data_IF_429583245297
#
_entry.id   IF_429583245297
#
_cell.length_a   1.000
_cell.length_b   1.000
_cell.length_c   1.000
_cell.angle_alpha   90.00
_cell.angle_beta   90.00
_cell.angle_gamma   90.00
#
_symmetry.space_group_name_H-M   'P 1'
#
loop_
_entity.id
_entity.type
_entity.pdbx_description
1 polymer ?
#
# COMPACT_ATOMS: atom_id res chain seq x y z
N UNK A 1 0.92 -2.09 -17.96
CA UNK A 1 1.60 -3.20 -17.20
C UNK A 1 3.22 -3.21 -16.56
N UNK A 2 3.53 -3.14 -15.53
CA UNK A 2 4.95 -3.00 -15.03
C UNK A 2 5.76 -4.65 -15.21
N UNK A 3 6.67 -4.04 -15.60
CA UNK A 3 7.91 -5.13 -16.08
C UNK A 3 8.17 -6.22 -15.08
N UNK A 4 8.87 -7.13 -15.33
CA UNK A 4 9.43 -8.06 -14.55
C UNK A 4 10.47 -7.27 -13.31
N UNK A 5 11.01 -6.83 -13.82
CA UNK A 5 12.30 -5.36 -12.53
C UNK A 5 11.25 -4.47 -12.09
N UNK A 6 10.70 -4.38 -12.24
CA UNK A 6 9.74 -3.17 -11.71
C UNK A 6 9.11 -4.23 -10.36
N UNK A 7 8.31 -5.09 -10.63
CA UNK A 7 7.80 -6.41 -9.96
C UNK A 7 8.45 -6.39 -8.78
N UNK A 8 9.65 -7.10 -9.08
CA UNK A 8 10.78 -7.58 -8.09
C UNK A 8 11.54 -5.88 -7.58
N UNK A 9 11.35 -4.79 -7.78
CA UNK A 9 11.85 -3.49 -7.31
C UNK A 9 10.75 -3.36 -6.18
N UNK A 10 9.21 -3.42 -6.57
CA UNK A 10 8.03 -3.30 -5.56
C UNK A 10 8.36 -4.46 -4.82
N UNK A 11 8.22 -5.57 -4.60
CA UNK A 11 8.98 -6.78 -4.02
C UNK A 11 9.67 -6.22 -2.48
N UNK A 12 10.65 -5.61 -2.72
CA UNK A 12 11.76 -5.73 -2.34
C UNK A 12 11.23 -4.23 -1.31
N UNK A 13 10.80 -3.38 -2.03
CA UNK A 13 10.18 -2.01 -1.12
C UNK A 13 9.20 -2.43 -0.12
N UNK A 14 8.41 -3.79 -0.26
CA UNK A 14 7.45 -4.14 0.93
C UNK A 14 8.70 -4.74 1.79
N UNK A 15 9.06 -5.58 1.21
CA UNK A 15 10.46 -6.04 2.39
C UNK A 15 11.03 -5.17 3.18
N UNK A 16 11.25 -4.25 2.47
CA UNK A 16 11.99 -3.24 3.61
C UNK A 16 11.15 -2.46 4.63
N UNK A 17 9.95 -2.10 3.95
CA UNK A 17 8.74 -1.80 5.10
C UNK A 17 8.21 -2.75 5.90
N UNK A 18 8.50 -3.82 6.01
CA UNK A 18 8.56 -5.08 6.48
C UNK A 18 9.49 -5.25 7.57
N UNK A 19 10.64 -4.78 7.38
CA UNK A 19 11.59 -4.95 8.15
C UNK A 19 11.95 -3.90 8.81
N UNK A 20 11.28 -2.42 7.91
CA UNK A 20 11.04 -1.10 9.01
C UNK A 20 10.22 -1.51 9.76
N UNK A 21 8.96 -1.59 10.34
CA UNK A 21 8.05 -2.03 11.36
C UNK A 21 8.80 -2.91 11.57
N UNK A 22 9.40 -3.88 12.11
CA UNK A 22 10.05 -5.07 12.86
C UNK A 22 11.19 -4.02 13.62
N UNK A 23 11.38 -3.14 13.51
CA UNK A 23 12.30 -2.06 14.35
C UNK A 23 11.48 -1.09 15.33
N UNK A 24 10.48 -1.02 15.01
CA UNK A 24 9.23 -0.26 15.91
C UNK A 24 8.39 -1.24 17.00
N UNK A 25 8.75 -2.43 16.65
CA UNK A 25 7.72 -3.56 17.50
C UNK A 25 7.05 -4.15 17.27
N UNK A 26 6.50 -4.82 17.95
CA UNK A 26 5.49 -5.50 17.73
C UNK A 26 3.75 -4.98 18.61
N UNK A 27 3.02 -4.99 17.67
CA UNK A 27 1.69 -4.55 18.65
C UNK A 27 1.39 -2.89 17.55
N UNK A 28 2.11 -1.99 16.97
CA UNK A 28 2.51 -0.80 16.68
C UNK A 28 0.99 -0.92 15.87
N UNK A 29 0.52 0.84 15.53
CA UNK A 29 -0.61 0.73 13.97
C UNK A 29 -0.35 0.26 13.16
N UNK A 30 -1.46 -0.03 12.27
CA UNK A 30 -1.66 -0.14 10.84
C UNK A 30 -0.58 0.89 10.04
N UNK A 31 0.09 0.52 9.41
CA UNK A 31 0.95 1.60 8.18
C UNK A 31 -0.06 1.51 6.68
N UNK A 32 -0.47 2.30 6.23
CA UNK A 32 -0.11 2.61 4.82
C UNK A 32 0.65 3.39 4.50
N UNK A 33 1.00 2.53 3.33
CA UNK A 33 2.05 3.17 2.33
C UNK A 33 1.60 3.36 0.68
N UNK A 34 2.04 4.39 0.05
CA UNK A 34 2.08 4.90 -0.93
C UNK A 34 3.63 4.65 -1.42
N UNK A 35 3.37 3.67 -2.33
CA UNK A 35 4.22 3.08 -3.24
C UNK A 35 4.43 4.43 -4.48
N UNK A 36 5.62 4.95 -4.95
CA UNK A 36 5.70 5.44 -6.65
C UNK A 36 6.91 5.32 -7.06
N UNK A 37 7.25 5.51 -7.90
CA UNK A 37 8.96 6.02 -9.09
C UNK A 37 8.90 7.04 -9.68
N UNK A 38 10.20 7.69 -9.73
CA UNK A 38 10.57 8.71 -10.37
C UNK A 38 11.78 8.35 -11.28
N UNK A 39 12.00 9.11 -12.28
CA UNK A 39 13.60 9.12 -13.49
C UNK A 39 14.27 9.71 -12.39
N UNK A 40 15.08 8.65 -12.22
CA UNK A 40 16.65 9.30 -11.19
C UNK A 40 17.39 10.27 -12.19
N UNK A 41 16.95 10.30 -13.30
CA UNK A 41 17.65 11.38 -14.46
C UNK A 41 16.53 11.56 -15.64
N UNK A 42 16.32 12.93 -15.53
CA UNK A 42 15.61 13.30 -16.87
C UNK A 42 15.83 12.94 -18.14
N UNK A 43 17.09 13.25 -18.78
CA UNK A 43 17.36 12.28 -19.64
C UNK A 43 17.74 11.11 -19.86
N UNK A 44 17.44 10.57 -19.04
CA UNK A 44 17.54 8.60 -18.59
C UNK A 44 16.23 8.31 -17.75
N UNK A 45 14.32 8.38 -18.57
CA UNK A 45 13.50 8.63 -18.07
C UNK A 45 13.31 6.25 -17.63
N UNK A 46 14.10 5.55 -18.04
CA UNK A 46 14.06 4.23 -18.19
C UNK A 46 15.00 3.68 -16.40
N UNK A 47 15.84 4.96 -16.25
CA UNK A 47 16.33 4.70 -14.98
C UNK A 47 15.45 5.06 -13.59
N UNK A 48 14.65 4.14 -13.21
CA UNK A 48 13.84 4.96 -12.34
C UNK A 48 14.14 4.44 -10.86
N UNK A 49 13.67 5.10 -9.52
CA UNK A 49 14.06 4.96 -8.54
C UNK A 49 12.68 4.65 -7.95
N UNK A 50 12.23 3.71 -6.48
CA UNK A 50 11.36 3.37 -6.02
C UNK A 50 11.37 3.91 -4.54
N UNK A 51 10.50 4.33 -3.74
CA UNK A 51 10.29 4.17 -3.25
C UNK A 51 8.75 4.57 -1.97
N UNK A 52 8.08 4.26 -0.64
CA UNK A 52 7.20 4.30 -0.11
C UNK A 52 7.15 5.71 0.79
N UNK A 53 5.92 6.44 0.53
CA UNK A 53 5.65 7.31 1.68
C UNK A 53 4.61 6.57 3.01
N UNK A 54 4.69 6.65 4.03
CA UNK A 54 4.49 6.12 4.76
C UNK A 54 3.14 7.05 5.45
N UNK A 55 2.14 6.31 6.14
CA UNK A 55 0.92 7.08 6.50
C UNK A 55 0.89 6.45 7.59
N UNK A 56 0.64 6.75 8.83
CA UNK A 56 0.27 5.63 9.91
C UNK A 56 -1.34 6.42 10.08
N UNK A 57 -2.11 4.82 10.41
CA UNK A 57 -3.37 4.67 10.76
C UNK A 57 -3.27 4.66 11.83
N UNK A 58 -4.25 5.17 12.66
CA UNK A 58 -4.74 5.61 14.08
C UNK A 58 -5.38 4.66 14.42
N UNK A 59 -5.34 3.73 15.74
CA UNK A 59 -5.57 2.81 16.67
C UNK A 59 -7.11 2.90 16.70
N UNK A 60 -7.56 4.33 17.26
CA UNK A 60 -9.01 4.34 17.51
C UNK A 60 -9.77 4.43 15.90
N UNK A 61 -9.28 4.72 14.88
CA UNK A 61 -9.94 4.75 13.44
C UNK A 61 -10.44 3.33 13.11
N UNK A 62 -9.37 2.23 13.19
CA UNK A 62 -9.42 0.98 13.41
C UNK A 62 -10.35 0.76 14.10
N UNK A 63 -10.40 0.87 15.45
CA UNK A 63 -11.66 0.29 16.26
C UNK A 63 -12.96 0.84 15.90
N UNK A 64 -13.15 2.31 15.41
CA UNK A 64 -14.37 2.60 15.16
C UNK A 64 -14.97 1.73 14.07
N UNK A 65 -14.28 1.42 13.17
CA UNK A 65 -14.70 0.65 11.81
C UNK A 65 -15.15 -1.16 12.57
N UNK A 66 -16.45 -1.27 12.45
CA UNK A 66 -16.82 -2.46 12.73
C UNK A 66 -16.12 -3.88 12.03
N UNK A 67 -15.68 -3.73 10.65
CA UNK A 67 -15.33 -4.54 9.92
C UNK A 67 -13.45 -3.85 9.90
N UNK A 68 -12.96 -3.45 10.73
CA UNK A 68 -12.14 -2.65 11.53
C UNK A 68 -11.43 -2.66 9.83
N UNK A 69 -9.85 -2.91 9.72
CA UNK A 69 -8.44 -1.93 8.51
C UNK A 69 -9.41 -2.02 7.18
N UNK A 70 -10.23 -3.40 6.38
CA UNK A 70 -10.58 -3.51 5.13
C UNK A 70 -11.94 -1.91 5.11
N UNK A 71 -12.50 -1.70 6.51
CA UNK A 71 -13.52 -1.02 6.14
C UNK A 71 -12.75 0.42 5.91
N UNK A 72 -11.99 0.84 6.68
CA UNK A 72 -11.32 2.15 6.63
C UNK A 72 -10.47 2.32 5.84
N UNK A 73 -10.35 1.65 4.76
CA UNK A 73 -8.93 1.63 3.52
C UNK A 73 -10.10 2.09 2.41
N UNK A 74 -11.69 1.60 2.26
CA UNK A 74 -12.72 1.64 1.68
C UNK A 74 -12.89 3.30 1.64
N UNK A 75 -13.29 3.60 2.86
CA UNK A 75 -13.57 5.27 3.47
C UNK A 75 -12.33 5.83 3.12
N UNK A 76 -11.58 5.42 3.15
CA UNK A 76 -10.34 6.40 2.62
C UNK A 76 -10.23 6.97 1.17
N UNK A 77 -10.53 5.74 0.58
CA UNK A 77 -10.85 5.90 -0.97
C UNK A 77 -12.09 6.75 -1.26
N UNK A 78 -13.22 6.74 -0.80
CA UNK A 78 -14.37 7.24 -0.86
C UNK A 78 -13.95 8.92 -0.56
N UNK A 79 -13.39 9.40 0.80
CA UNK A 79 -13.01 10.61 1.09
C UNK A 79 -12.00 11.11 -0.10
N UNK A 80 -11.27 10.37 -0.58
CA UNK A 80 -10.31 10.71 -1.71
C UNK A 80 -11.33 11.52 -2.54
N UNK A 81 -12.63 10.41 -3.26
CA UNK A 81 -13.27 10.93 -4.23
C UNK A 81 -13.77 12.28 -4.00
N UNK A 82 -14.35 12.73 -2.70
CA UNK A 82 -14.83 13.27 -2.59
C UNK A 82 -14.37 14.55 -2.30
N UNK A 83 -14.47 15.47 -2.86
CA UNK A 83 -13.84 16.84 -2.48
C UNK A 83 -14.66 17.80 -1.57
N UNK A 84 -15.65 17.40 -1.44
CA UNK A 84 -16.79 18.08 -1.01
C UNK A 84 -16.64 18.19 0.98
N UNK A 85 -15.59 16.79 1.27
CA UNK A 85 -15.79 16.45 2.40
C UNK A 85 -14.22 16.38 2.95
N UNK A 86 -13.80 17.39 4.09
CA UNK A 86 -12.59 17.66 3.84
C UNK A 86 -12.40 17.18 5.40
N UNK A 87 -12.26 16.10 5.46
CA UNK A 87 -11.32 15.17 6.47
C UNK A 87 -9.72 14.93 6.85
N UNK A 88 -9.07 15.48 8.11
CA UNK A 88 -8.16 15.50 8.67
C UNK A 88 -6.69 14.28 7.76
N UNK A 89 -7.22 13.36 7.25
CA UNK A 89 -7.09 12.03 6.79
C UNK A 89 -6.81 12.09 4.94
N UNK A 90 -7.93 12.91 4.91
CA UNK A 90 -7.79 13.33 3.20
C UNK A 90 -7.08 14.62 3.45
N UNK A 91 -6.54 15.55 4.05
CA UNK A 91 -5.74 16.64 3.56
C UNK A 91 -4.36 16.06 3.96
N UNK A 92 -4.06 14.99 4.49
CA UNK A 92 -2.57 14.32 5.03
C UNK A 92 -2.31 13.68 3.41
N UNK A 93 -3.26 13.10 3.16
CA UNK A 93 -3.30 12.27 1.56
C UNK A 93 -2.93 13.31 0.38
N UNK A 94 -4.19 13.94 0.38
CA UNK A 94 -3.64 14.75 -0.42
C UNK A 94 -2.17 15.50 -0.46
N UNK A 95 -1.51 16.05 0.81
CA UNK A 95 -0.50 16.58 0.78
C UNK A 95 0.76 15.78 0.24
N UNK A 96 0.60 14.12 0.81
CA UNK A 96 1.39 13.17 0.41
C UNK A 96 1.48 13.21 -1.38
N UNK A 97 0.26 13.15 -1.84
CA UNK A 97 -0.01 13.05 -3.41
C UNK A 97 0.81 14.50 -3.52
N UNK A 98 0.38 15.39 -3.46
CA UNK A 98 0.98 16.60 -4.07
C UNK A 98 2.80 16.62 -3.62
N UNK A 99 3.26 16.23 -2.29
CA UNK A 99 4.64 16.22 -2.39
C UNK A 99 5.35 14.73 -3.37
N UNK A 100 4.38 13.60 -3.50
CA UNK A 100 5.08 12.69 -4.26
C UNK A 100 5.41 13.24 -5.83
N UNK A 101 4.40 14.14 -6.55
CA UNK A 101 3.84 15.09 -7.80
C UNK A 101 5.40 15.79 -7.94
N UNK A 102 5.19 16.44 -6.80
CA UNK A 102 6.04 17.75 -6.80
C UNK A 102 7.41 17.48 -6.92
N UNK A 103 7.97 15.91 -6.30
CA UNK A 103 9.36 15.62 -6.40
C UNK A 103 9.80 15.62 -7.95
N UNK A 104 9.23 15.12 -8.24
CA UNK A 104 9.69 14.90 -10.14
C UNK A 104 7.97 14.93 -11.32
N UNK A 105 8.33 15.76 -11.77
CA UNK A 105 7.57 16.13 -13.09
C UNK A 105 6.42 14.87 -13.84
N UNK A 106 7.90 13.70 -14.02
CA UNK A 106 7.18 12.18 -13.95
C UNK A 106 7.06 11.18 -12.98
N UNK A 107 6.48 11.54 -12.00
CA UNK A 107 5.95 10.23 -10.69
C UNK A 107 5.16 9.52 -11.27
N UNK A 108 5.35 8.65 -11.27
CA UNK A 108 4.57 7.51 -11.23
C UNK A 108 3.68 7.03 -9.77
N UNK A 109 2.48 6.79 -9.25
CA UNK A 109 1.78 5.91 -8.53
C UNK A 109 1.92 4.55 -8.61
N UNK A 110 2.33 3.88 -7.97
CA UNK A 110 2.49 2.57 -8.67
C UNK A 110 1.71 1.35 -7.69
N UNK A 111 1.39 1.79 -6.57
CA UNK A 111 0.97 0.24 -5.50
C UNK A 111 0.55 1.48 -4.40
N UNK A 112 -1.04 0.69 -3.47
CA UNK A 112 -0.78 0.71 -2.22
C UNK A 112 -0.54 -0.33 -1.59
N UNK A 113 -0.14 -0.14 -0.36
CA UNK A 113 0.22 -1.19 0.35
C UNK A 113 -0.42 -0.89 2.44
N UNK A 114 -0.31 -1.74 2.60
CA UNK A 114 -0.70 -1.69 4.14
C UNK A 114 0.27 -2.37 4.98
N UNK A 115 0.87 -2.10 5.98
CA UNK A 115 1.50 -3.13 6.53
C UNK A 115 0.65 -2.59 8.03
N UNK A 116 0.40 -4.36 8.69
CA UNK A 116 -0.71 -4.86 10.02
C UNK A 116 0.35 -5.78 10.30
N UNK A 117 -0.74 -6.05 12.12
CA UNK A 117 -0.42 -7.21 12.34
C UNK A 117 -1.90 -7.80 12.38
N UNK A 118 -1.99 -9.69 12.12
CA UNK A 118 -2.66 -10.21 12.42
C UNK A 118 -2.67 -11.55 13.23
N UNK A 119 -3.46 -11.98 13.36
CA UNK A 119 -3.64 -13.41 13.87
C UNK A 119 -3.45 -14.65 13.02
N UNK A 120 -2.64 -15.44 12.72
CA UNK A 120 -2.77 -16.42 11.64
C UNK A 120 -3.14 -17.78 12.70
N UNK A 121 -3.51 -18.59 11.86
CA UNK A 121 -3.57 -20.10 12.84
C UNK A 121 -2.82 -21.48 12.02
N UNK A 122 -1.71 -21.43 12.39
CA UNK A 122 -0.89 -22.52 12.35
C UNK A 122 -0.88 -23.75 13.10
N UNK A 123 -0.77 -24.64 12.21
CA UNK A 123 -1.26 -25.74 13.70
C UNK A 123 -2.36 -25.74 14.18
N UNK A 124 -3.24 -25.24 13.98
CA UNK A 124 -4.59 -24.80 15.06
C UNK A 124 -4.23 -24.10 16.00
N UNK A 125 -3.11 -23.24 16.43
CA UNK A 125 -2.44 -22.51 17.29
C UNK A 125 -2.80 -20.99 16.87
N UNK A 126 -3.35 -19.90 17.28
CA UNK A 126 -2.58 -18.66 17.09
C UNK A 126 -1.53 -18.39 17.15
N UNK A 127 -1.09 -17.79 16.12
CA UNK A 127 0.11 -17.14 15.91
C UNK A 127 -0.14 -15.23 15.54
N UNK A 128 0.76 -14.53 16.03
CA UNK A 128 0.60 -13.10 15.38
C UNK A 128 1.54 -12.72 14.87
N UNK A 129 0.96 -12.54 13.63
CA UNK A 129 2.48 -12.63 12.45
C UNK A 129 2.31 -10.82 12.09
N UNK A 130 3.18 -10.41 10.98
CA UNK A 130 3.15 -8.85 10.76
C UNK A 130 2.65 -9.26 9.31
N UNK A 131 1.83 -8.23 8.34
CA UNK A 131 1.10 -8.54 7.09
C UNK A 131 1.58 -7.12 6.80
N UNK A 132 2.05 -7.21 5.32
CA UNK A 132 1.89 -6.22 4.06
C UNK A 132 0.93 -6.79 2.96
N UNK A 133 -0.20 -6.76 2.94
CA UNK A 133 -0.90 -6.80 1.81
C UNK A 133 -0.79 -5.34 0.56
N UNK A 134 -0.58 -6.05 -0.52
CA UNK A 134 -0.06 -4.58 -1.53
C UNK A 134 -1.35 -4.98 -2.86
N UNK A 135 -1.56 -3.75 -3.36
CA UNK A 135 -2.29 -3.80 -4.91
C UNK A 135 -1.70 -2.66 -6.26
N UNK A 136 -0.56 -3.59 -6.95
CA UNK A 136 -0.39 -2.49 -8.03
C UNK A 136 -1.39 -1.76 -9.34
N UNK A 137 -0.86 -1.16 -9.71
CA UNK A 137 -1.66 -0.57 -11.10
C UNK A 137 -1.98 -1.66 -11.87
N UNK A 138 -1.64 -2.53 -12.26
CA UNK A 138 -1.73 -3.76 -12.96
C UNK A 138 -2.39 -4.81 -12.15
N UNK A 139 -3.11 -4.79 -10.86
CA UNK A 139 -4.09 -4.98 -10.07
C UNK A 139 -3.30 -6.95 -9.65
N UNK A 140 -2.20 -6.94 -9.54
CA UNK A 140 -1.43 -7.87 -9.11
C UNK A 140 -1.68 -7.60 -7.32
N UNK A 141 -1.47 -8.78 -6.59
CA UNK A 141 -1.71 -8.21 -5.25
C UNK A 141 -0.55 -9.37 -4.80
N UNK A 142 -0.18 -8.32 -3.86
CA UNK A 142 1.39 -8.92 -3.42
C UNK A 142 0.63 -9.36 -1.75
N UNK A 143 1.45 -10.22 -1.22
CA UNK A 143 1.30 -10.83 0.06
C UNK A 143 2.65 -10.89 1.02
N UNK A 144 2.82 -10.28 2.08
CA UNK A 144 4.29 -10.67 3.06
C UNK A 144 3.59 -11.38 4.13
N UNK A 145 4.09 -12.64 4.52
CA UNK A 145 3.57 -12.55 5.98
C UNK A 145 4.84 -12.98 6.93
N UNK A 146 4.59 -12.25 7.71
CA UNK A 146 6.25 -12.58 8.65
C UNK A 146 5.65 -12.87 10.43
N UNK A 147 6.17 -14.34 10.29
CA UNK A 147 5.89 -14.90 11.66
C UNK A 147 7.03 -14.07 12.80
N UNK A 148 6.86 -14.50 13.84
CA UNK A 148 7.59 -13.52 15.00
C UNK A 148 8.98 -14.59 14.90
N UNK A 149 8.39 -15.82 15.22
CA UNK A 149 10.00 -16.40 14.82
C UNK A 149 10.35 -16.62 13.90
N UNK A 150 10.15 -16.30 12.75
CA UNK A 150 11.00 -16.19 10.78
C UNK A 150 12.05 -14.85 11.03
N UNK A 151 13.05 -15.39 10.24
CA UNK A 151 14.33 -14.35 9.64
C UNK A 151 13.63 -13.24 8.87
N UNK A 152 12.79 -14.20 7.65
CA UNK A 152 12.54 -13.75 6.65
C UNK A 152 10.80 -13.62 6.35
N UNK A 153 10.41 -12.61 6.13
CA UNK A 153 8.79 -12.60 5.75
C UNK A 153 8.71 -14.05 4.30
N UNK A 154 7.45 -14.46 4.23
CA UNK A 154 6.84 -15.43 3.21
C UNK A 154 6.48 -14.42 1.89
N UNK A 155 6.35 -14.27 1.17
CA UNK A 155 6.38 -13.76 0.17
C UNK A 155 5.55 -14.39 -1.14
N UNK A 156 4.51 -13.80 -0.96
CA UNK A 156 3.47 -14.35 -2.34
C UNK A 156 3.23 -12.86 -3.19
N UNK A 157 3.19 -13.00 -4.51
CA UNK A 157 2.69 -12.13 -5.47
C UNK A 157 2.14 -12.54 -6.61
N UNK A 158 0.40 -12.31 -6.89
CA UNK A 158 -0.41 -13.29 -7.81
C UNK A 158 -0.83 -11.76 -8.73
N UNK A 159 -0.39 -12.32 -9.92
CA UNK A 159 -0.91 -11.62 -11.51
C UNK A 159 -2.36 -12.11 -11.59
N UNK A 160 -2.47 -12.84 -11.02
CA UNK A 160 -4.52 -13.29 -11.67
C UNK A 160 -5.01 -13.34 -10.26
N UNK A 161 -5.13 -12.93 -8.96
CA UNK A 161 -5.65 -13.38 -8.23
C UNK A 161 -7.29 -13.83 -7.95
N UNK A 162 -7.19 -14.91 -7.59
CA UNK A 162 -8.83 -15.45 -7.42
C UNK A 162 -9.35 -14.57 -5.97
N UNK A 163 -10.67 -13.96 -6.32
CA UNK A 163 -11.40 -13.56 -5.29
C UNK A 163 -11.74 -13.85 -4.27
N UNK A 164 -11.64 -15.39 -4.05
CA UNK A 164 -11.65 -15.89 -3.12
C UNK A 164 -10.31 -16.38 -2.11
N UNK A 165 -9.16 -16.20 -2.80
CA UNK A 165 -7.94 -16.47 -2.17
C UNK A 165 -7.12 -14.77 -1.59
N UNK A 166 -8.17 -13.80 -1.84
CA UNK A 166 -7.42 -12.76 -1.60
C UNK A 166 -7.12 -12.25 -0.37
N UNK A 167 -6.58 -11.24 0.68
CA UNK A 167 -6.91 -10.38 1.39
C UNK A 167 -7.88 -9.50 1.59
N UNK A 168 -8.36 -9.72 2.40
CA UNK A 168 -9.68 -8.73 2.92
C UNK A 168 -9.05 -7.34 2.46
N UNK A 169 -8.03 -7.04 2.54
CA UNK A 169 -8.01 -5.59 2.46
C UNK A 169 -7.47 -4.99 1.35
N UNK A 170 -7.55 -5.98 0.07
CA UNK A 170 -7.09 -5.96 -1.49
C UNK A 170 -8.35 -4.80 -2.16
N UNK A 171 -9.95 -5.17 -1.89
CA UNK A 171 -10.88 -4.00 -2.34
C UNK A 171 -10.85 -2.93 -1.75
N UNK A 172 -10.12 -2.35 -0.78
CA UNK A 172 -9.68 -0.99 -0.03
C UNK A 172 -8.87 -0.46 -0.76
N UNK A 173 -8.05 -1.22 -1.29
CA UNK A 173 -6.23 -1.06 -1.51
C UNK A 173 -6.39 -0.39 -3.03
N UNK A 174 -7.66 -1.57 -3.92
CA UNK A 174 -7.44 -1.20 -4.84
C UNK A 174 -8.44 -0.06 -5.04
N UNK A 175 -9.23 0.36 -4.58
CA UNK A 175 -10.12 1.69 -4.50
C UNK A 175 -9.46 2.47 -4.21
N UNK A 176 -8.63 2.44 -3.30
CA UNK A 176 -7.61 3.91 -3.15
C UNK A 176 -6.90 4.73 -3.91
N UNK A 177 -6.20 3.22 -4.71
CA UNK A 177 -5.22 2.96 -6.22
C UNK A 177 -6.15 3.80 -7.48
N UNK A 178 -7.66 3.70 -7.21
CA UNK A 178 -8.53 4.20 -8.34
C UNK A 178 -8.74 5.46 -7.70
N UNK A 179 -8.73 5.80 -6.69
CA UNK A 179 -8.96 6.79 -6.41
C UNK A 179 -7.44 8.15 -6.53
N UNK A 180 -6.78 7.36 -6.67
CA UNK A 180 -5.46 7.95 -6.09
C UNK A 180 -4.63 8.62 -7.84
N UNK A 181 -4.77 7.44 -8.40
CA UNK A 181 -4.01 7.29 -10.46
C UNK A 181 -5.73 8.28 -11.23
N UNK A 182 -6.62 8.23 -10.41
CA UNK A 182 -7.81 9.53 -11.49
C UNK A 182 -7.81 8.49 -12.89
N UNK A 183 -8.81 8.68 -14.15
CA UNK A 183 -8.64 8.33 -15.16
C UNK A 183 -7.77 9.65 -15.31
N UNK A 184 -6.67 8.77 -15.73
CA UNK A 184 -5.78 9.45 -16.68
C UNK A 184 -6.25 10.85 -18.15
N UNK A 185 -6.34 11.87 -16.98
CA UNK A 185 -7.19 12.78 -17.67
C UNK A 185 -6.70 12.96 -18.75
N UNK A 186 -7.66 13.48 -19.84
CA UNK A 186 -7.39 14.14 -20.94
C UNK A 186 -6.52 15.25 -20.43
N UNK A 187 -5.61 15.56 -20.75
CA UNK A 187 -4.68 16.89 -20.76
C UNK A 187 -5.56 17.75 -21.93
N UNK A 188 -6.06 19.03 -21.15
CA UNK A 188 -6.89 20.04 -22.51
C UNK A 188 -5.81 20.05 -23.41
N UNK A 189 -6.12 20.44 -24.34
CA UNK A 189 -5.05 20.72 -25.68
C UNK A 189 -5.30 22.44 -25.51
#
# INVERSE_FOLDING_TARGET
MLSANAVRTLTACLEEADADAAHLGWGDSATLLLIHDWPLNPALPRRRKMRSLEFPLHPEDLLAHPAGLPALLHRLAEQLRDPATVTPYQKILQTMLARARATAPDVRLLAWAVCYHDIHLRDGRPELVRRVDAVDIDQRVYQLTHALDEDRPFVLVDDTPDPADTPATRSGLAALLTATVGPIGHRPS
#
